data_IF_557746289062
#
_entry.id   IF_557746289062
#
_cell.length_a   1.000
_cell.length_b   1.000
_cell.length_c   1.000
_cell.angle_alpha   90.00
_cell.angle_beta   90.00
_cell.angle_gamma   90.00
#
_symmetry.space_group_name_H-M   'P 1'
#
loop_
_entity.id
_entity.type
_entity.pdbx_description
1 polymer ?
#
# COMPACT_ATOMS: atom_id res chain seq x y z
N UNK A 1 36.86 -52.38 -22.07
CA UNK A 1 35.83 -52.88 -20.61
C UNK A 1 36.49 -51.21 -20.10
N UNK A 2 35.80 -50.73 -19.67
CA UNK A 2 34.13 -50.37 -19.53
C UNK A 2 34.41 -48.88 -18.98
N UNK A 3 33.80 -48.31 -20.35
CA UNK A 3 32.34 -47.49 -20.41
C UNK A 3 31.66 -47.22 -19.18
N UNK A 4 31.40 -45.53 -19.43
CA UNK A 4 30.49 -44.78 -18.43
C UNK A 4 31.23 -44.53 -16.73
N UNK A 5 31.89 -43.51 -16.87
CA UNK A 5 31.23 -42.48 -15.29
C UNK A 5 31.77 -41.14 -15.81
N UNK A 6 31.25 -40.79 -17.07
CA UNK A 6 30.39 -39.36 -17.77
C UNK A 6 29.20 -39.43 -17.49
N UNK A 7 28.03 -38.85 -16.73
CA UNK A 7 27.07 -38.55 -16.41
C UNK A 7 26.73 -39.13 -15.22
N UNK A 8 26.75 -38.02 -14.12
CA UNK A 8 25.73 -37.78 -13.10
C UNK A 8 25.97 -36.71 -12.09
N UNK A 9 24.41 -35.90 -12.73
CA UNK A 9 23.94 -34.70 -12.17
C UNK A 9 25.24 -33.63 -11.52
N UNK A 10 25.27 -32.91 -12.87
CA UNK A 10 24.95 -31.41 -12.79
C UNK A 10 23.48 -30.53 -13.17
N UNK A 11 22.80 -31.27 -11.78
CA UNK A 11 21.78 -30.54 -12.15
C UNK A 11 20.98 -29.90 -10.51
N UNK A 12 21.96 -28.50 -10.40
CA UNK A 12 21.49 -27.97 -9.66
C UNK A 12 21.37 -26.45 -9.80
N UNK A 13 21.29 -26.50 -11.86
CA UNK A 13 20.56 -25.42 -12.19
C UNK A 13 19.47 -24.68 -11.73
N UNK A 14 19.34 -23.53 -11.10
CA UNK A 14 17.83 -22.73 -11.63
C UNK A 14 16.52 -23.24 -10.84
N UNK A 15 16.50 -23.34 -9.67
CA UNK A 15 14.90 -23.07 -9.15
C UNK A 15 15.21 -21.77 -7.93
N UNK A 16 15.70 -21.23 -8.17
CA UNK A 16 15.95 -19.54 -7.45
C UNK A 16 15.51 -18.75 -8.12
N UNK A 17 14.37 -18.37 -8.67
CA UNK A 17 14.02 -16.50 -9.25
C UNK A 17 12.83 -16.56 -9.41
N UNK A 18 12.17 -16.90 -9.54
CA UNK A 18 10.27 -16.74 -9.33
C UNK A 18 10.16 -16.20 -8.46
N UNK A 19 10.63 -16.05 -7.23
CA UNK A 19 10.05 -15.26 -6.20
C UNK A 19 10.67 -13.49 -5.76
N UNK A 20 11.61 -13.14 -6.69
CA UNK A 20 12.23 -11.71 -6.69
C UNK A 20 11.07 -10.52 -7.28
N UNK A 21 10.31 -10.59 -8.49
CA UNK A 21 9.74 -9.37 -8.32
C UNK A 21 8.77 -9.14 -7.91
N UNK A 22 7.63 -9.93 -7.10
CA UNK A 22 6.79 -9.24 -6.37
C UNK A 22 7.41 -8.36 -5.75
N UNK A 23 7.73 -8.54 -5.08
CA UNK A 23 8.93 -7.84 -3.70
C UNK A 23 9.42 -6.21 -4.12
N UNK A 24 9.67 -6.41 -5.08
CA UNK A 24 10.30 -4.98 -6.03
C UNK A 24 9.26 -4.11 -6.06
N UNK A 25 8.42 -4.94 -6.85
CA UNK A 25 6.92 -3.96 -7.54
C UNK A 25 6.41 -3.39 -6.36
N UNK A 26 6.04 -4.22 -5.40
CA UNK A 26 5.32 -3.26 -4.03
C UNK A 26 6.29 -2.41 -3.09
N UNK A 27 7.19 -2.57 -2.98
CA UNK A 27 8.55 -1.43 -2.71
C UNK A 27 8.64 -0.13 -3.92
N UNK A 28 8.61 -0.62 -4.97
CA UNK A 28 8.50 0.43 -5.84
C UNK A 28 7.59 1.62 -5.64
N UNK A 29 6.11 1.21 -5.71
CA UNK A 29 5.10 1.89 -5.16
C UNK A 29 5.22 2.65 -3.92
N UNK A 30 5.66 1.29 -2.95
CA UNK A 30 5.34 2.02 -1.47
C UNK A 30 6.56 2.95 -0.71
N UNK A 31 7.67 3.08 -1.20
CA UNK A 31 8.43 3.29 -0.90
C UNK A 31 8.79 4.95 -1.04
N UNK A 32 8.18 5.73 -2.52
CA UNK A 32 8.03 7.28 -2.32
C UNK A 32 6.69 7.70 -1.71
N UNK A 33 5.50 6.68 -0.99
CA UNK A 33 4.49 7.01 -0.15
C UNK A 33 5.05 7.65 0.76
N UNK A 34 5.77 6.48 1.49
CA UNK A 34 6.11 6.30 2.82
C UNK A 34 7.18 7.71 2.99
N UNK A 35 8.20 7.76 1.81
CA UNK A 35 8.96 8.51 1.95
C UNK A 35 8.38 9.89 1.75
N UNK A 36 7.28 10.23 1.30
CA UNK A 36 6.46 12.07 1.33
C UNK A 36 5.87 12.23 2.97
N UNK A 37 5.31 10.47 3.45
CA UNK A 37 4.90 10.97 5.19
C UNK A 37 6.24 11.73 5.85
N UNK A 38 6.98 10.83 5.76
CA UNK A 38 8.52 11.08 6.32
C UNK A 38 8.70 12.36 6.66
N UNK A 39 9.18 12.99 5.15
CA UNK A 39 9.18 14.29 4.82
C UNK A 39 8.68 15.43 5.25
N UNK A 40 7.45 15.35 5.55
CA UNK A 40 6.08 15.69 6.30
C UNK A 40 6.35 16.08 7.59
N UNK A 41 7.24 14.92 8.43
CA UNK A 41 7.20 14.33 9.80
C UNK A 41 6.31 13.94 10.59
N UNK A 42 5.34 13.28 9.29
CA UNK A 42 4.27 11.86 9.93
C UNK A 42 5.02 10.63 9.96
N UNK A 43 5.51 10.41 11.10
CA UNK A 43 5.61 8.39 11.34
C UNK A 43 5.16 7.57 11.52
N UNK A 44 4.67 7.23 10.50
CA UNK A 44 4.07 5.95 10.15
C UNK A 44 4.42 5.15 10.55
N UNK A 45 3.43 4.49 11.63
CA UNK A 45 3.72 2.72 12.11
C UNK A 45 2.88 2.17 11.45
N UNK A 46 3.49 0.87 10.73
CA UNK A 46 2.73 -0.06 10.03
C UNK A 46 2.00 -1.34 10.92
N UNK A 47 0.66 -1.50 10.85
CA UNK A 47 -0.05 -2.27 11.88
C UNK A 47 -0.43 -3.47 11.28
N UNK A 48 0.10 -4.64 11.65
CA UNK A 48 -0.01 -5.97 10.95
C UNK A 48 -1.84 -6.72 11.17
N UNK A 49 -2.65 -6.17 11.72
CA UNK A 49 -3.51 -6.06 11.61
C UNK A 49 -4.54 -5.53 10.34
N UNK A 50 -5.18 -6.74 9.42
CA UNK A 50 -5.78 -6.25 8.49
C UNK A 50 -6.90 -5.28 8.57
N UNK A 51 -6.93 -3.97 8.19
CA UNK A 51 -7.74 -2.82 8.60
C UNK A 51 -9.00 -3.86 7.85
N UNK A 52 -10.07 -4.32 8.81
CA UNK A 52 -11.41 -5.42 8.61
C UNK A 52 -12.52 -4.06 7.83
N UNK A 53 -12.41 -2.80 7.90
CA UNK A 53 -12.96 -2.08 7.33
C UNK A 53 -12.86 -1.26 6.13
N UNK A 54 -11.83 -1.76 5.12
CA UNK A 54 -11.12 -1.83 4.24
C UNK A 54 -10.30 -2.64 3.42
N UNK A 55 -11.33 -3.70 2.95
CA UNK A 55 -10.73 -5.41 2.90
C UNK A 55 -11.20 -5.06 1.39
N UNK A 56 -10.11 -5.36 0.01
CA UNK A 56 -10.82 -5.66 -1.69
C UNK A 56 -10.49 -7.10 -2.07
N UNK A 57 -11.23 -8.03 -2.08
CA UNK A 57 -10.45 -8.85 -2.42
C UNK A 57 -10.12 -8.64 -4.41
N UNK A 58 -8.64 -8.98 -4.21
CA UNK A 58 -7.55 -8.67 -5.63
C UNK A 58 -6.85 -7.41 -5.67
N UNK A 59 -6.75 -7.22 -4.37
CA UNK A 59 -5.17 -5.62 -4.08
C UNK A 59 -4.78 -6.34 -2.98
N UNK A 60 -3.37 -5.72 -3.01
CA UNK A 60 -3.02 -5.39 -1.47
C UNK A 60 -3.35 -4.51 -0.77
N UNK A 61 -3.12 -4.42 0.42
CA UNK A 61 -3.93 -3.38 1.78
C UNK A 61 -2.38 -3.45 2.37
N UNK A 62 -1.88 -2.06 2.89
CA UNK A 62 -1.22 -1.91 3.91
C UNK A 62 -1.84 -0.77 4.50
N UNK A 63 -2.12 -0.87 5.94
CA UNK A 63 -2.08 0.00 7.03
C UNK A 63 -1.05 0.37 8.22
N UNK A 64 -1.33 1.35 8.15
CA UNK A 64 -0.47 2.81 8.87
C UNK A 64 -1.24 3.61 10.42
N UNK A 65 -0.70 3.50 11.65
CA UNK A 65 -0.91 4.30 12.37
C UNK A 65 -0.12 5.20 12.63
N UNK A 66 -0.54 6.80 13.13
CA UNK A 66 0.35 7.32 13.79
C UNK A 66 -0.38 8.63 14.56
N UNK A 67 0.38 9.28 15.24
CA UNK A 67 -0.42 10.15 16.20
C UNK A 67 -1.83 10.81 16.22
N UNK A 68 -1.95 11.18 14.79
CA UNK A 68 -3.06 12.22 14.66
C UNK A 68 -3.94 11.98 13.02
N UNK A 69 -4.03 10.26 13.02
CA UNK A 69 -5.13 9.48 12.44
C UNK A 69 -4.56 8.09 11.91
N UNK A 70 -4.83 7.77 10.69
CA UNK A 70 -4.78 6.54 9.83
C UNK A 70 -4.59 6.97 8.42
N UNK A 71 -3.81 5.77 7.83
CA UNK A 71 -3.52 5.83 6.73
C UNK A 71 -3.88 4.53 6.56
N UNK A 72 -4.46 4.26 5.11
CA UNK A 72 -4.84 2.87 4.31
C UNK A 72 -4.40 3.01 3.29
N UNK A 73 -3.63 2.51 2.56
CA UNK A 73 -2.66 1.98 1.36
C UNK A 73 -3.48 0.78 0.66
N UNK A 74 -3.94 1.38 -0.46
CA UNK A 74 -4.73 0.36 -1.68
C UNK A 74 -3.89 0.08 -3.02
N UNK A 75 -3.14 -1.45 -3.26
CA UNK A 75 -2.60 -1.11 -4.50
C UNK A 75 -2.20 -2.78 -4.95
N UNK A 76 -1.58 -2.18 -5.93
CA UNK A 76 -1.94 -3.84 -7.33
C UNK A 76 -2.99 -4.27 -6.78
N UNK A 77 -4.44 -3.32 -7.31
CA UNK A 77 -5.60 -4.00 -7.70
C UNK A 77 -5.85 -4.21 -9.11
N UNK A 78 -6.90 -5.18 -8.96
CA UNK A 78 -6.88 -5.99 -10.07
C UNK A 78 -8.48 -5.17 -11.31
N UNK A 79 -9.03 -4.01 -10.14
CA UNK A 79 -10.06 -2.77 -10.88
C UNK A 79 -10.11 -1.95 -9.91
N UNK A 80 -9.60 -0.60 -9.93
CA UNK A 80 -9.70 0.20 -9.66
C UNK A 80 -10.96 0.90 -9.39
N UNK A 81 -12.10 0.97 -10.55
CA UNK A 81 -13.62 1.38 -10.83
C UNK A 81 -14.17 0.34 -9.04
N UNK A 82 -13.87 -1.13 -9.11
CA UNK A 82 -14.53 -1.56 -7.80
C UNK A 82 -13.90 -1.52 -6.97
N UNK A 83 -13.28 -1.03 -6.79
CA UNK A 83 -12.70 -0.51 -5.22
C UNK A 83 -13.37 1.11 -4.53
N UNK A 84 -13.47 1.72 -6.04
CA UNK A 84 -13.86 3.20 -5.86
C UNK A 84 -15.63 3.58 -5.44
N UNK A 85 -16.21 1.99 -6.50
CA UNK A 85 -17.66 2.11 -5.85
C UNK A 85 -17.39 1.84 -4.51
N UNK A 86 -17.01 0.47 -3.91
CA UNK A 86 -16.90 0.15 -2.60
C UNK A 86 -16.36 0.95 -1.28
N UNK A 87 -15.56 1.68 -1.82
CA UNK A 87 -15.07 2.67 -1.41
C UNK A 87 -15.98 4.12 -0.96
N UNK A 88 -17.08 4.42 -2.24
CA UNK A 88 -17.95 5.44 -2.04
C UNK A 88 -19.19 4.70 -0.97
N UNK A 89 -19.20 3.21 -1.26
CA UNK A 89 -20.57 2.99 -0.29
C UNK A 89 -19.98 2.43 1.37
N UNK A 90 -18.54 2.89 1.60
CA UNK A 90 -17.96 2.44 2.60
C UNK A 90 -18.76 3.99 3.56
N UNK A 91 -17.70 4.81 2.54
CA UNK A 91 -17.78 6.19 2.98
C UNK A 91 -19.44 6.98 3.20
N UNK A 92 -20.13 6.74 2.23
CA UNK A 92 -21.63 6.70 2.94
C UNK A 92 -22.26 6.24 3.80
N UNK A 93 -21.90 5.09 3.93
CA UNK A 93 -22.66 4.37 5.10
C UNK A 93 -22.28 4.45 6.43
N UNK A 94 -20.68 4.76 6.15
CA UNK A 94 -19.53 4.46 7.48
C UNK A 94 -19.81 5.54 8.70
N UNK A 95 -19.87 5.50 9.86
CA UNK A 95 -20.35 6.76 10.22
C UNK A 95 -18.49 7.52 10.79
N UNK A 96 -18.06 8.11 10.39
CA UNK A 96 -16.46 8.96 10.88
C UNK A 96 -16.43 9.52 11.93
N UNK A 97 -15.69 9.74 12.97
CA UNK A 97 -15.52 10.71 13.77
C UNK A 97 -14.73 11.90 13.58
N UNK A 98 -14.28 11.93 12.68
CA UNK A 98 -13.42 12.94 12.07
C UNK A 98 -13.54 12.90 10.66
N UNK A 99 -12.89 13.71 9.86
CA UNK A 99 -11.95 14.10 8.15
C UNK A 99 -11.83 12.57 7.95
N UNK A 100 -12.33 12.54 6.61
CA UNK A 100 -11.96 11.21 5.83
C UNK A 100 -11.19 11.79 4.22
N UNK A 101 -9.53 11.89 4.02
CA UNK A 101 -9.50 12.20 2.96
C UNK A 101 -9.18 10.67 1.78
N UNK A 102 -9.00 11.19 0.80
CA UNK A 102 -8.58 10.43 -0.26
C UNK A 102 -7.89 10.49 -1.43
N UNK A 103 -7.18 9.94 -1.65
CA UNK A 103 -6.29 9.77 -2.93
C UNK A 103 -6.25 8.91 -3.86
N UNK A 104 -6.94 8.88 -5.28
CA UNK A 104 -6.95 7.45 -5.91
C UNK A 104 -5.75 8.19 -7.36
N UNK A 105 -4.46 7.45 -7.19
CA UNK A 105 -4.23 7.27 -8.75
C UNK A 105 -3.72 6.15 -9.31
N UNK A 106 -3.35 5.70 -10.53
CA UNK A 106 -3.28 4.66 -11.10
C UNK A 106 -2.62 3.59 -10.33
N UNK A 107 -2.15 3.42 -9.51
CA UNK A 107 -0.90 2.91 -9.21
C UNK A 107 -1.78 2.33 -8.07
N UNK A 108 -2.18 3.50 -7.00
CA UNK A 108 -2.05 2.94 -5.79
C UNK A 108 -3.58 3.78 -5.59
N UNK A 109 -4.49 3.99 -4.32
CA UNK A 109 -4.96 4.80 -3.73
C UNK A 109 -4.80 4.88 -1.87
N UNK A 110 -5.26 6.11 -1.73
CA UNK A 110 -4.68 6.23 0.31
C UNK A 110 -5.38 6.78 0.57
N UNK A 111 -6.30 6.27 1.60
CA UNK A 111 -7.14 7.00 2.67
C UNK A 111 -6.50 7.80 3.50
N UNK A 112 -6.73 8.45 4.13
CA UNK A 112 -6.76 9.18 5.60
C UNK A 112 -8.03 9.41 6.47
N UNK A 113 -7.93 8.61 7.72
CA UNK A 113 -8.77 8.74 8.55
C UNK A 113 -8.21 9.98 9.58
N UNK A 114 -8.82 11.13 10.11
CA UNK A 114 -7.88 11.61 11.03
C UNK A 114 -8.46 10.92 12.50
N UNK A 115 -7.62 11.16 13.55
CA UNK A 115 -8.27 10.71 14.83
C UNK A 115 -7.88 12.23 15.70
N UNK A 116 -7.44 13.29 15.52
CA UNK A 116 -7.59 14.29 16.22
C UNK A 116 -8.57 15.36 15.34
N UNK A 117 -8.70 16.46 16.14
CA UNK A 117 -8.87 17.43 15.20
C UNK A 117 -7.93 18.22 15.42
N UNK A 118 -6.41 18.17 14.55
CA UNK A 118 -5.12 19.28 14.88
C UNK A 118 -5.16 19.84 13.27
N UNK A 119 -5.66 20.63 13.16
CA UNK A 119 -5.86 21.82 11.68
C UNK A 119 -4.60 21.53 10.60
N UNK A 120 -3.49 21.51 11.47
CA UNK A 120 -2.20 21.27 11.00
C UNK A 120 -1.64 20.08 10.09
N UNK A 121 -2.72 18.69 10.84
CA UNK A 121 -2.34 17.76 9.98
C UNK A 121 -3.42 17.80 8.37
N UNK A 122 -4.09 18.25 8.29
CA UNK A 122 -5.65 18.40 7.61
C UNK A 122 -4.42 18.96 6.10
N UNK A 123 -3.95 19.79 5.98
CA UNK A 123 -2.62 21.01 5.95
C UNK A 123 -1.00 19.86 5.06
N UNK A 124 -0.92 19.40 6.40
CA UNK A 124 0.34 18.24 5.75
C UNK A 124 -0.19 17.25 4.58
N UNK A 125 -1.16 16.66 4.81
CA UNK A 125 -1.78 15.22 4.27
C UNK A 125 -2.51 15.97 2.70
N UNK A 126 -2.62 17.13 2.39
CA UNK A 126 -3.23 17.37 1.56
C UNK A 126 -1.40 18.08 0.55
N UNK A 127 -0.72 18.66 0.98
CA UNK A 127 0.66 18.88 0.75
C UNK A 127 1.08 17.29 0.17
N UNK A 128 1.29 16.55 1.33
CA UNK A 128 1.56 14.90 0.37
C UNK A 128 0.43 14.70 -0.71
N UNK A 129 -0.65 14.55 -0.34
CA UNK A 129 -1.58 14.18 -1.39
C UNK A 129 -1.02 15.02 -3.17
N UNK A 130 -0.97 16.16 -2.53
CA UNK A 130 -0.89 17.34 -4.12
C UNK A 130 1.10 16.66 -4.48
N UNK A 131 2.00 16.33 -3.97
CA UNK A 131 2.98 15.59 -4.35
C UNK A 131 3.10 14.28 -5.19
N UNK A 132 2.05 13.81 -4.27
CA UNK A 132 1.88 12.08 -4.78
C UNK A 132 0.86 11.72 -6.14
N UNK A 133 0.29 13.19 -6.01
CA UNK A 133 -0.76 13.11 -7.51
C UNK A 133 0.94 13.09 -8.98
N UNK A 134 1.50 14.10 -8.89
CA UNK A 134 2.42 14.78 -9.19
C UNK A 134 3.34 13.19 -9.79
N UNK A 135 3.41 12.29 -9.51
CA UNK A 135 4.78 11.02 -9.82
C UNK A 135 3.02 10.26 -10.00
#
# INVERSE_FOLDING_TARGET
MIKRIFERIVLFSIIVLAACNMNSQSESILNPILSEFQEAGITLKEETEKAKTFSFPGSDEKYYEFKDGYVYLIYNFDSKEVIIDKLTTIFAEAEFPYDVNSLYTYQFIIIFIASSENPDIAEKIESIFQKLKDH
#
